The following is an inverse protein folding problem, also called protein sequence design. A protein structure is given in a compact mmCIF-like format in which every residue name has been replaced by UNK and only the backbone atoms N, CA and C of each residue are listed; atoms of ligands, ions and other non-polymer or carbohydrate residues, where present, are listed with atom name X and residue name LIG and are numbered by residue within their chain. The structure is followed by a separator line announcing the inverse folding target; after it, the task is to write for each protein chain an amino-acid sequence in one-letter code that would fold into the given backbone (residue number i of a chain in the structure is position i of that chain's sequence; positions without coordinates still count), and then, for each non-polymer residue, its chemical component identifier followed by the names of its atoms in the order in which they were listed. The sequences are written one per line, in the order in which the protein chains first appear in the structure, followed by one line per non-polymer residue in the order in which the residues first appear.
data_IF_764935882236
#
_entry.id   IF_764935882236
#
_cell.length_a   1.000
_cell.length_b   1.000
_cell.length_c   1.000
_cell.angle_alpha   90.00
_cell.angle_beta   90.00
_cell.angle_gamma   90.00
#
_symmetry.space_group_name_H-M   'P 1'
#
loop_
_entity.id
_entity.type
_entity.pdbx_description
1 polymer ?
#
# COMPACT_ATOMS: atom_id res chain seq x y z
N UNK A 1 16.75 15.14 23.18
CA UNK A 1 15.79 13.73 23.50
C UNK A 1 15.54 12.84 22.12
N UNK A 2 16.46 11.90 21.85
CA UNK A 2 15.85 10.84 20.60
C UNK A 2 14.83 10.13 21.61
N UNK A 3 13.77 10.47 20.35
CA UNK A 3 11.86 9.85 20.53
C UNK A 3 12.62 8.34 20.14
N UNK A 4 12.91 6.95 21.25
CA UNK A 4 13.32 5.60 21.50
C UNK A 4 11.70 5.12 21.37
N UNK A 5 11.86 4.09 20.43
CA UNK A 5 10.09 3.66 20.95
C UNK A 5 11.05 2.07 21.44
N UNK A 6 9.60 1.19 22.20
CA UNK A 6 9.68 0.23 22.52
C UNK A 6 10.98 -1.01 22.81
N UNK A 7 10.83 -0.83 21.02
CA UNK A 7 12.18 -1.50 20.51
C UNK A 7 13.83 -1.18 20.53
N UNK A 8 13.65 0.10 21.09
CA UNK A 8 15.15 0.79 21.35
C UNK A 8 15.70 1.09 19.69
N UNK A 9 14.91 2.02 18.93
CA UNK A 9 15.06 1.87 17.50
C UNK A 9 14.80 3.57 17.63
N UNK A 10 15.49 4.33 16.44
CA UNK A 10 15.01 6.16 16.64
C UNK A 10 14.08 5.78 15.36
N UNK A 11 12.82 6.44 15.92
CA UNK A 11 11.63 6.77 14.80
C UNK A 11 12.08 7.23 13.81
N UNK A 12 13.03 7.63 13.44
CA UNK A 12 13.93 7.80 11.96
C UNK A 12 14.04 6.70 11.20
N UNK A 13 14.37 5.46 11.59
CA UNK A 13 14.65 4.50 11.33
C UNK A 13 13.11 3.65 10.94
N UNK A 14 12.19 3.78 11.29
CA UNK A 14 11.18 2.88 11.24
C UNK A 14 9.93 3.63 10.20
N UNK A 15 10.42 5.31 9.89
CA UNK A 15 9.72 5.72 8.85
C UNK A 15 10.08 5.53 7.65
N UNK A 16 11.96 5.84 7.77
CA UNK A 16 12.08 5.54 6.21
C UNK A 16 12.03 3.91 5.60
N UNK A 17 12.07 3.14 6.47
CA UNK A 17 12.00 1.61 6.16
C UNK A 17 10.21 1.56 5.91
N UNK A 18 9.40 2.03 6.58
CA UNK A 18 8.07 1.84 6.21
C UNK A 18 7.82 2.70 4.44
N UNK A 19 8.13 3.88 4.17
CA UNK A 19 8.44 4.24 3.08
C UNK A 19 9.16 3.67 2.21
N UNK A 20 10.44 2.98 2.36
CA UNK A 20 11.12 2.60 1.65
C UNK A 20 9.90 1.48 0.95
N UNK A 21 9.48 0.82 2.00
CA UNK A 21 8.27 -0.73 1.23
C UNK A 21 7.65 -0.02 0.61
N UNK A 22 6.72 1.28 1.05
CA UNK A 22 5.69 1.12 0.09
C UNK A 22 6.36 2.06 -1.50
N UNK A 23 7.04 2.79 -1.63
CA UNK A 23 7.82 2.98 -2.55
C UNK A 23 8.33 1.96 -3.62
N UNK A 24 9.13 0.78 -3.18
CA UNK A 24 9.34 -0.56 -3.79
C UNK A 24 8.45 -1.07 -4.22
N UNK A 25 7.01 -0.86 -3.59
CA UNK A 25 5.95 -1.52 -3.63
C UNK A 25 5.42 -1.28 -4.97
N UNK A 26 5.11 -0.05 -4.97
CA UNK A 26 4.49 1.06 -6.23
C UNK A 26 5.02 0.86 -7.15
N UNK A 27 6.64 0.76 -7.41
CA UNK A 27 8.19 1.14 -8.38
C UNK A 27 7.16 -0.22 -8.90
N UNK A 28 7.28 -1.46 -8.50
CA UNK A 28 7.22 -3.31 -8.47
C UNK A 28 5.66 -2.80 -9.63
N UNK A 29 5.20 -2.58 -8.90
CA UNK A 29 3.62 -2.09 -9.62
C UNK A 29 3.74 -1.66 -11.21
N UNK A 30 4.14 -0.22 -11.19
CA UNK A 30 4.86 0.41 -11.76
C UNK A 30 5.39 -0.13 -13.60
N UNK A 31 6.52 -0.61 -12.97
CA UNK A 31 7.31 -1.78 -13.91
C UNK A 31 6.57 -2.40 -14.25
N UNK A 32 5.51 -3.40 -13.72
CA UNK A 32 5.14 -4.64 -14.29
C UNK A 32 3.93 -4.38 -15.07
N UNK A 33 3.08 -2.79 -14.73
CA UNK A 33 2.57 -2.63 -15.95
C UNK A 33 2.98 -1.63 -17.23
N UNK A 34 3.85 -1.65 -17.50
CA UNK A 34 4.87 -1.35 -18.92
C UNK A 34 5.07 -2.78 -19.20
N UNK A 35 5.06 -3.90 -18.33
CA UNK A 35 5.19 -5.19 -19.02
C UNK A 35 3.70 -6.06 -19.48
N UNK A 36 3.45 -6.35 -20.33
CA UNK A 36 2.34 -7.28 -20.91
C UNK A 36 2.06 -8.47 -20.11
N UNK A 37 3.31 -9.15 -19.79
CA UNK A 37 3.36 -10.39 -18.44
C UNK A 37 2.64 -9.66 -16.92
N UNK A 38 2.53 -8.46 -17.12
CA UNK A 38 2.37 -7.92 -16.01
C UNK A 38 1.04 -7.85 -15.09
N UNK A 39 0.23 -7.90 -16.17
CA UNK A 39 -1.55 -8.28 -16.19
C UNK A 39 -1.67 -9.38 -14.83
N UNK A 40 -1.39 -10.57 -14.93
CA UNK A 40 -1.42 -11.47 -13.94
C UNK A 40 -0.80 -11.17 -12.76
N UNK A 41 0.52 -11.56 -12.97
CA UNK A 41 1.05 -11.02 -11.65
C UNK A 41 1.15 -9.78 -11.36
N UNK A 42 0.37 -8.40 -11.72
CA UNK A 42 -0.19 -7.33 -10.78
C UNK A 42 -1.48 -7.66 -9.46
N UNK A 43 -2.40 -8.49 -10.18
CA UNK A 43 -3.34 -9.38 -10.26
C UNK A 43 -3.00 -10.31 -8.68
N UNK A 44 -2.15 -11.15 -8.78
CA UNK A 44 -1.66 -11.81 -7.85
C UNK A 44 -1.12 -11.42 -6.65
N UNK A 45 -0.08 -10.38 -6.94
CA UNK A 45 0.37 -9.39 -5.95
C UNK A 45 -0.28 -8.42 -5.09
N UNK A 46 -1.54 -8.34 -5.89
CA UNK A 46 -2.95 -7.46 -4.92
C UNK A 46 -3.63 -8.32 -4.08
N UNK A 47 -3.72 -9.47 -4.48
CA UNK A 47 -4.96 -10.64 -3.65
C UNK A 47 -3.78 -11.17 -2.77
N UNK A 48 -2.27 -11.35 -2.97
CA UNK A 48 -1.28 -11.65 -1.93
C UNK A 48 -1.92 -10.60 -0.75
N UNK A 49 -1.39 -9.01 -0.75
CA UNK A 49 -1.53 -7.95 -0.44
C UNK A 49 -3.02 -7.91 0.33
N UNK A 50 -4.22 -8.22 0.05
CA UNK A 50 -4.93 -8.15 0.96
C UNK A 50 -5.60 -9.62 1.66
N UNK A 51 -5.08 -10.33 0.75
CA UNK A 51 -4.82 -11.78 2.05
C UNK A 51 -4.25 -11.55 3.20
N UNK A 52 -3.12 -11.04 2.94
CA UNK A 52 -2.09 -10.49 4.51
C UNK A 52 -2.80 -10.08 4.98
N UNK A 53 -3.39 -8.61 4.93
CA UNK A 53 -4.06 -8.01 5.76
C UNK A 53 -5.60 -8.24 6.38
N UNK A 54 -6.47 -9.24 5.62
CA UNK A 54 -7.18 -9.89 6.30
C UNK A 54 -6.98 -10.95 7.28
N UNK A 55 -5.89 -11.60 6.72
CA UNK A 55 -6.00 -12.85 8.10
C UNK A 55 -4.74 -12.09 8.86
N UNK A 56 -4.25 -10.92 9.02
CA UNK A 56 -3.52 -10.31 10.03
C UNK A 56 -5.19 -9.66 10.98
N UNK A 57 -5.75 -9.37 10.52
CA UNK A 57 -7.39 -8.68 11.44
C UNK A 57 -8.03 -10.07 11.92
N UNK A 58 -8.28 -11.22 11.16
CA UNK A 58 -8.65 -12.50 11.32
C UNK A 58 -8.27 -13.42 12.50
N UNK A 59 -6.77 -13.33 12.59
CA UNK A 59 -6.11 -13.90 13.50
C UNK A 59 -6.00 -13.02 14.69
N UNK A 60 -5.96 -12.04 14.84
CA UNK A 60 -6.03 -11.01 15.78
C UNK A 60 -7.50 -10.97 16.69
N UNK A 61 -8.80 -11.16 15.46
CA UNK A 61 -9.74 -11.36 15.75
C UNK A 61 -9.65 -12.96 17.03
N UNK A 62 -9.55 -13.86 16.11
CA UNK A 62 -10.07 -15.16 16.30
C UNK A 62 -8.98 -15.14 18.66
N UNK A 63 -7.50 -14.62 18.03
CA UNK A 63 -7.10 -14.65 19.57
C UNK A 63 -7.72 -13.77 20.34
N UNK A 64 -8.34 -12.98 20.39
CA UNK A 64 -9.08 -11.82 21.18
C UNK A 64 -10.47 -11.97 21.24
N UNK A 65 -10.71 -11.64 20.43
CA UNK A 65 -12.36 -11.60 20.35
C UNK A 65 -12.77 -10.11 19.89
N UNK A 66 -13.64 -9.31 20.32
CA UNK A 66 -14.20 -8.30 20.51
C UNK A 66 -12.91 -7.42 20.83
N UNK A 67 -11.75 -7.89 21.48
CA UNK A 67 -10.84 -6.75 21.70
C UNK A 67 -9.97 -6.65 20.59
N UNK A 68 -9.30 -7.92 20.01
CA UNK A 68 -8.94 -7.81 18.70
C UNK A 68 -9.51 -7.49 18.18
N UNK A 69 -10.83 -7.08 17.56
CA UNK A 69 -11.71 -6.14 16.36
C UNK A 69 -11.19 -5.02 16.58
N UNK A 70 -11.44 -4.51 17.74
CA UNK A 70 -10.32 -2.99 18.33
C UNK A 70 -9.36 -2.34 18.22
N UNK A 71 -8.36 -3.56 18.86
CA UNK A 71 -7.25 -3.22 18.53
C UNK A 71 -6.54 -3.37 16.64
N UNK A 72 -7.16 -4.30 16.32
CA UNK A 72 -6.87 -4.28 14.47
C UNK A 72 -7.44 -3.29 14.12
N UNK A 73 -8.70 -2.62 14.41
CA UNK A 73 -9.47 -1.60 13.90
C UNK A 73 -8.51 -0.30 14.52
N UNK A 74 -7.87 0.15 15.26
CA UNK A 74 -7.54 0.87 15.62
C UNK A 74 -6.06 1.34 15.49
N UNK A 75 -5.21 -0.04 15.45
CA UNK A 75 -3.83 -0.05 15.08
C UNK A 75 -3.49 -0.46 13.64
N UNK A 76 -4.36 -1.25 12.93
CA UNK A 76 -4.04 -1.26 11.51
C UNK A 76 -5.06 -0.59 10.46
N UNK A 77 -6.60 -0.66 11.48
CA UNK A 77 -7.15 0.03 9.78
C UNK A 77 -7.30 2.02 9.24
N UNK A 78 -6.09 2.57 10.41
CA UNK A 78 -6.46 3.93 9.36
C UNK A 78 -5.31 4.62 8.84
N UNK A 79 -3.81 3.12 8.76
CA UNK A 79 -3.43 3.24 8.04
C UNK A 79 -3.38 2.74 6.72
N UNK A 80 -4.65 1.54 6.60
CA UNK A 80 -4.67 0.78 5.57
C UNK A 80 -6.15 1.19 4.89
N UNK A 81 -6.64 2.61 5.72
CA UNK A 81 -7.66 3.28 4.95
C UNK A 81 -7.29 3.76 3.70
N UNK A 82 -6.01 4.74 3.57
CA UNK A 82 -5.45 5.63 2.30
C UNK A 82 -4.19 4.64 1.82
N UNK A 83 -4.06 3.25 2.25
CA UNK A 83 -2.99 2.41 1.80
C UNK A 83 -3.79 1.42 0.86
N UNK A 84 -4.53 0.69 0.93
CA UNK A 84 -5.49 0.01 0.57
C UNK A 84 -6.08 0.43 -0.98
N UNK A 85 -7.05 1.50 -0.70
CA UNK A 85 -7.11 2.29 -1.85
C UNK A 85 -6.39 2.60 -3.02
N UNK A 86 -5.12 3.20 -2.59
CA UNK A 86 -3.86 3.42 -3.33
C UNK A 86 -3.46 2.67 -4.34
N UNK A 87 -3.18 1.51 -3.09
CA UNK A 87 -2.74 -0.02 -4.21
C UNK A 87 -3.69 -0.67 -5.37
N UNK A 88 -5.45 -0.35 -4.55
CA UNK A 88 -6.30 -0.46 -5.83
C UNK A 88 -6.13 0.29 -7.26
N UNK A 89 -6.00 1.48 -6.89
CA UNK A 89 -6.12 2.15 -8.25
C UNK A 89 -4.68 2.25 -9.13
N UNK A 90 -3.53 2.24 -7.95
CA UNK A 90 -2.28 2.02 -8.67
C UNK A 90 -2.33 0.77 -10.00
N UNK A 91 -2.62 -0.60 -8.95
CA UNK A 91 -3.02 -1.82 -9.63
C UNK A 91 -4.13 -1.69 -10.73
N UNK A 92 -5.04 -1.11 -10.93
CA UNK A 92 -6.13 -0.68 -11.70
C UNK A 92 -5.30 0.03 -13.27
N UNK A 93 -5.08 1.14 -12.80
CA UNK A 93 -3.90 1.90 -13.79
C UNK A 93 -3.02 0.95 -14.04
N UNK A 94 -2.25 0.24 -13.86
CA UNK A 94 -1.00 -1.02 -14.44
C UNK A 94 -1.83 -1.61 -15.39
N UNK A 95 -2.81 -2.43 -14.92
CA UNK A 95 -3.48 -3.25 -15.46
C UNK A 95 -4.17 -2.83 -16.70
N UNK A 96 -5.26 -1.31 -16.82
CA UNK A 96 -5.54 -0.68 -18.17
C UNK A 96 -4.14 -0.28 -18.86
N UNK A 97 -3.12 0.08 -18.52
CA UNK A 97 -1.92 0.29 -19.44
C UNK A 97 -1.26 -1.22 -19.59
N UNK A 98 -1.03 -1.66 -19.22
CA UNK A 98 -0.90 -3.07 -19.68
C UNK A 98 -1.62 -3.84 -21.00
N UNK A 99 -3.13 -3.44 -20.78
CA UNK A 99 -4.23 -4.15 -21.58
C UNK A 99 -4.04 -3.08 -22.62
N UNK A 100 -3.86 -1.72 -22.75
CA UNK A 100 -3.30 -1.17 -23.49
C UNK A 100 -2.42 -1.15 -24.42
N UNK A 101 -1.21 -1.39 -24.24
CA UNK A 101 -0.22 -1.95 -24.47
C UNK A 101 -0.05 -3.19 -25.07
N UNK A 102 -1.07 -4.66 -24.76
CA UNK A 102 -1.62 -5.63 -25.33
C UNK A 102 -2.34 -5.44 -26.55
N UNK A 103 -3.52 -4.53 -26.30
CA UNK A 103 -4.22 -4.12 -27.47
C UNK A 103 -3.15 -3.66 -28.93
N UNK A 104 -2.46 -2.79 -28.62
CA UNK A 104 -1.36 -1.95 -29.72
C UNK A 104 -0.41 -2.65 -30.13
N UNK A 105 -0.11 -3.80 -29.48
CA UNK A 105 0.38 -4.69 -30.02
C UNK A 105 -0.05 -5.70 -31.26
N UNK A 106 -1.07 -6.20 -30.94
CA UNK A 106 -2.02 -7.21 -31.35
C UNK A 106 -3.00 -6.74 -32.50
N UNK A 107 -3.29 -5.55 -32.06
CA UNK A 107 -4.72 -4.58 -32.93
C UNK A 107 -3.73 -3.47 -33.36
N UNK A 108 -3.43 -3.92 -34.80
CA UNK A 108 -2.50 -2.90 -35.59
C UNK A 108 -3.33 -1.63 -35.73
N UNK A 109 -4.98 -1.49 -35.46
CA UNK A 109 -5.81 -0.44 -35.38
C UNK A 109 -6.30 1.29 -34.89
N UNK A 110 -5.26 0.95 -33.79
CA UNK A 110 -5.56 1.76 -32.50
C UNK A 110 -4.24 2.56 -32.51
N UNK A 111 -4.13 3.50 -33.39
CA UNK A 111 -3.38 4.56 -33.55
C UNK A 111 -3.44 5.59 -32.29
N UNK A 112 -3.54 5.22 -31.32
CA UNK A 112 -3.47 6.42 -29.86
C UNK A 112 -2.40 6.48 -29.94
N UNK A 113 -1.79 8.03 -29.33
CA UNK A 113 0.20 8.10 -29.06
C UNK A 113 0.47 7.81 -27.98
N UNK A 114 1.19 6.43 -27.36
CA UNK A 114 2.21 5.64 -26.51
C UNK A 114 2.23 6.60 -25.77
N UNK A 115 3.09 8.00 -25.95
CA UNK A 115 3.27 8.76 -24.99
C UNK A 115 2.40 8.86 -24.63
N UNK A 116 1.09 9.90 -24.67
CA UNK A 116 0.34 10.40 -24.42
C UNK A 116 -0.13 9.30 -22.92
N UNK A 117 -0.47 8.36 -23.30
CA UNK A 117 -0.91 7.03 -22.01
C UNK A 117 0.13 6.85 -21.64
N UNK A 118 1.30 7.27 -21.36
CA UNK A 118 2.47 6.54 -20.33
C UNK A 118 2.56 7.86 -19.82
N UNK A 119 2.78 9.61 -20.12
CA UNK A 119 3.02 10.52 -19.47
C UNK A 119 1.69 10.64 -18.35
N UNK A 120 0.28 10.04 -19.33
CA UNK A 120 -1.03 10.03 -17.89
C UNK A 120 -0.83 8.86 -17.15
N UNK A 121 -0.20 7.97 -17.27
CA UNK A 121 -0.13 6.82 -16.74
C UNK A 121 1.14 7.26 -15.21
N UNK A 122 2.27 7.80 -15.39
CA UNK A 122 3.46 8.03 -14.86
C UNK A 122 3.06 9.53 -13.83
N UNK A 123 2.13 10.31 -14.41
CA UNK A 123 1.60 11.06 -13.61
C UNK A 123 0.56 10.83 -12.95
N UNK A 124 -0.32 9.81 -12.91
CA UNK A 124 -0.35 9.19 -12.11
C UNK A 124 -0.11 8.45 -10.59
N UNK A 125 0.63 7.70 -11.19
CA UNK A 125 1.37 6.76 -10.41
C UNK A 125 2.85 7.97 -9.31
N UNK A 126 3.22 9.09 -9.98
CA UNK A 126 3.71 10.12 -9.11
C UNK A 126 2.95 10.60 -8.24
N UNK A 127 1.36 11.03 -8.78
CA UNK A 127 0.63 11.23 -7.17
C UNK A 127 0.23 10.22 -6.37
N UNK A 128 0.28 8.94 -6.50
CA UNK A 128 -0.07 7.54 -5.98
C UNK A 128 1.31 7.86 -4.74
N UNK A 129 2.79 7.85 -5.16
CA UNK A 129 3.64 8.40 -5.04
C UNK A 129 3.71 8.89 -3.40
N UNK A 130 3.08 10.27 -3.69
CA UNK A 130 3.04 11.76 -2.80
C UNK A 130 2.22 11.19 -1.89
N UNK A 131 0.95 10.77 -2.09
CA UNK A 131 -0.26 10.16 -1.33
C UNK A 131 0.47 9.12 -0.18
N UNK A 132 1.40 8.47 -0.89
CA UNK A 132 1.95 6.81 -0.34
C UNK A 132 2.96 7.91 0.75
N UNK A 133 3.45 8.25 0.58
CA UNK A 133 4.48 9.00 1.12
C UNK A 133 4.22 9.85 2.56
N UNK A 134 2.85 10.58 2.24
CA UNK A 134 2.26 10.97 3.43
C UNK A 134 1.83 10.09 4.27
N UNK A 135 0.90 8.89 3.53
CA UNK A 135 0.48 7.87 4.66
C UNK A 135 1.13 7.30 5.39
N UNK A 136 2.64 7.12 4.88
CA UNK A 136 3.70 6.77 5.84
C UNK A 136 4.37 7.29 6.85
N UNK A 137 4.06 8.69 6.77
CA UNK A 137 3.84 9.69 7.62
C UNK A 137 3.28 9.50 8.99
N UNK A 138 1.66 9.51 8.51
CA UNK A 138 0.70 9.22 9.69
C UNK A 138 0.60 8.00 10.22
N UNK A 139 1.26 7.14 9.72
CA UNK A 139 1.67 5.79 9.95
C UNK A 139 2.53 5.47 11.56
N UNK A 140 3.49 6.58 11.27
CA UNK A 140 4.42 6.40 12.32
C UNK A 140 4.09 7.41 13.15
N UNK A 141 3.59 8.37 13.15
CA UNK A 141 2.64 9.31 13.90
C UNK A 141 1.15 8.55 14.89
N UNK A 142 0.64 8.02 14.11
CA UNK A 142 -0.77 7.78 14.72
C UNK A 142 -0.54 6.36 15.38
N UNK A 143 0.07 5.17 14.99
CA UNK A 143 0.71 3.50 15.46
C UNK A 143 0.79 4.16 16.69
N UNK A 144 1.97 4.32 16.91
CA UNK A 144 2.78 4.80 18.66
C UNK A 144 1.79 5.40 19.72
N UNK A 145 1.09 5.84 19.01
CA UNK A 145 0.15 7.20 19.91
C UNK A 145 -1.08 6.56 20.66
N UNK A 146 -1.61 5.67 19.43
CA UNK A 146 -2.81 4.84 19.91
C UNK A 146 -2.73 3.57 20.22
N UNK A 147 -1.41 3.14 20.04
CA UNK A 147 -1.38 1.85 20.32
C UNK A 147 -0.96 1.67 22.50
N UNK A 148 -0.23 2.68 23.00
CA UNK A 148 0.33 3.08 23.87
C UNK A 148 -1.59 3.82 24.59
N UNK A 149 -2.27 3.96 24.29
CA UNK A 149 -3.73 4.53 24.86
C UNK A 149 -4.60 3.48 24.61
N UNK A 150 -4.21 2.23 24.07
CA UNK A 150 -5.16 1.22 23.91
C UNK A 150 -4.65 0.31 25.38
N UNK A 151 -3.13 -0.05 25.21
CA UNK A 151 -3.06 -0.83 26.17
C UNK A 151 -2.71 -0.13 27.49
N UNK A 152 -2.60 0.94 28.31
CA UNK A 152 -3.40 1.80 29.39
C UNK A 152 -4.50 1.47 29.51
N UNK A 153 -5.71 1.49 28.70
CA UNK A 153 -7.30 1.43 29.13
C UNK A 153 -7.06 -0.06 29.42
N UNK A 154 -6.50 -1.39 28.80
CA UNK A 154 -6.62 -2.24 28.95
C UNK A 154 -6.21 -3.66 30.40
N UNK A 155 -4.52 -2.21 30.88
CA UNK A 155 -4.02 -2.31 32.15
C UNK A 155 -4.63 -1.93 33.36
N UNK A 156 -5.65 -1.59 32.95
CA UNK A 156 -6.01 -0.40 34.43
C UNK A 156 -7.51 -1.19 34.69
#
# INVERSE_FOLDING_TARGET
MQNIDMDGTPRTILWKDSMLYHVKYLLLLFLLGISIIGMPIITVLLFIKGLVIGFSVGFLVNQMGWYGLLISSVSIAPQNLIIIPAYLIAGSLALIFSLTLCKQLFIRRVHQPLLKAFTRYSAWFGVLLVILMFSSIIEVFFSNTILEYVLRWLYK
#
